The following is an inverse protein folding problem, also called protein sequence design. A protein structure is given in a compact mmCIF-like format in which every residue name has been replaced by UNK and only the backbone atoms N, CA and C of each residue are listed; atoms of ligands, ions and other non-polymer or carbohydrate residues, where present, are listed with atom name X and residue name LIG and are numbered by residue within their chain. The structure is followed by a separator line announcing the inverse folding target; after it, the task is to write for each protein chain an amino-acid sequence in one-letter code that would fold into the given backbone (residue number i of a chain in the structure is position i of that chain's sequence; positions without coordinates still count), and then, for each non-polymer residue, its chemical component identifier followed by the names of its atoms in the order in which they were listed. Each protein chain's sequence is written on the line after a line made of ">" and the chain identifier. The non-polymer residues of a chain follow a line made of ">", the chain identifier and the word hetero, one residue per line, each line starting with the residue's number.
data_IF_703190420796
#
_entry.id   IF_703190420796
#
_cell.length_a   1.000
_cell.length_b   1.000
_cell.length_c   1.000
_cell.angle_alpha   90.00
_cell.angle_beta   90.00
_cell.angle_gamma   90.00
#
_symmetry.space_group_name_H-M   'P 1'
#
loop_
_entity.id
_entity.type
_entity.pdbx_description
1 polymer ?
#
# COMPACT_ATOMS: atom_id res chain seq x y z
N UNK A 1 -4.38 8.47 5.77
CA UNK A 1 -4.13 7.10 6.10
C UNK A 1 -4.29 6.76 5.23
N UNK A 2 -4.04 6.03 3.52
CA UNK A 2 -4.64 5.58 2.74
C UNK A 2 -2.88 6.10 2.05
N UNK A 3 -2.77 7.34 1.45
CA UNK A 3 -1.53 8.47 1.56
C UNK A 3 -0.35 7.60 2.09
N UNK A 4 -0.40 7.95 3.10
CA UNK A 4 0.56 7.43 4.15
C UNK A 4 1.00 5.97 4.31
N UNK A 5 0.14 4.45 4.30
CA UNK A 5 0.89 3.63 3.73
C UNK A 5 1.09 3.75 2.57
N UNK A 6 0.50 4.11 1.53
CA UNK A 6 1.64 4.38 0.32
C UNK A 6 2.94 4.96 0.19
N UNK A 7 3.08 6.06 0.78
CA UNK A 7 4.24 6.60 0.95
C UNK A 7 5.26 5.74 1.79
N UNK A 8 4.73 4.81 3.05
CA UNK A 8 5.37 4.05 3.74
C UNK A 8 6.09 2.98 2.74
N UNK A 9 5.28 2.27 2.06
CA UNK A 9 5.50 0.90 1.24
C UNK A 9 6.33 1.74 0.16
N UNK A 10 6.49 2.86 -0.41
CA UNK A 10 7.54 3.68 -1.43
C UNK A 10 9.01 3.36 -0.22
N UNK A 11 8.98 3.81 1.04
CA UNK A 11 9.92 4.21 1.91
C UNK A 11 10.61 3.01 2.08
N UNK A 12 9.95 1.85 2.03
CA UNK A 12 10.40 0.28 2.12
C UNK A 12 10.98 0.13 0.84
N UNK A 13 10.61 -0.26 -0.24
CA UNK A 13 10.72 -0.52 -1.36
C UNK A 13 11.90 0.09 -1.85
N UNK A 14 12.03 1.34 -2.25
CA UNK A 14 13.28 2.47 -2.51
C UNK A 14 14.90 1.32 -1.90
N UNK A 15 14.89 1.27 -0.77
CA UNK A 15 15.92 0.67 -0.37
C UNK A 15 16.05 -0.91 -0.19
N UNK A 16 14.91 -1.67 -0.46
CA UNK A 16 14.99 -3.20 -0.97
C UNK A 16 15.51 -3.43 -2.37
N UNK A 17 15.38 -2.26 -3.28
CA UNK A 17 15.85 -2.41 -4.70
C UNK A 17 17.15 -2.30 -4.63
N UNK A 18 17.65 -1.40 -3.38
CA UNK A 18 19.01 -0.75 -4.05
C UNK A 18 20.18 -1.55 -3.07
N UNK A 19 19.53 -2.43 -2.37
CA UNK A 19 19.77 -3.26 -0.93
C UNK A 19 21.00 -4.76 -1.61
N UNK A 20 22.24 -4.93 -1.09
CA UNK A 20 22.91 -5.96 -1.75
C UNK A 20 22.67 -7.35 -0.43
N UNK A 21 22.17 -6.98 0.83
CA UNK A 21 22.06 -7.60 1.73
C UNK A 21 20.70 -8.55 1.47
N UNK A 22 20.33 -10.09 1.11
CA UNK A 22 19.29 -10.76 1.15
C UNK A 22 18.23 -10.44 2.38
N UNK A 23 18.95 -10.76 3.68
CA UNK A 23 18.06 -10.16 4.48
C UNK A 23 17.70 -8.72 4.86
N UNK A 24 18.30 -8.41 4.90
CA UNK A 24 17.49 -6.44 4.38
C UNK A 24 16.40 -6.73 3.44
N UNK A 25 16.60 -7.17 2.42
CA UNK A 25 15.38 -7.01 1.15
C UNK A 25 14.10 -7.92 1.54
N UNK A 26 14.66 -8.71 1.92
CA UNK A 26 13.30 -9.83 2.76
C UNK A 26 12.26 -9.41 3.65
N UNK A 27 13.37 -8.59 4.47
CA UNK A 27 12.62 -7.79 5.80
C UNK A 27 12.03 -6.52 5.40
N UNK A 28 12.19 -5.94 4.31
CA UNK A 28 11.95 -4.40 3.84
C UNK A 28 10.71 -5.09 3.12
N UNK A 29 10.81 -5.98 2.22
CA UNK A 29 9.41 -6.55 1.28
C UNK A 29 8.50 -6.74 2.50
N UNK A 30 8.86 -7.36 2.76
CA UNK A 30 8.03 -7.97 4.33
C UNK A 30 7.02 -7.17 5.14
N UNK A 31 7.74 -5.76 5.19
CA UNK A 31 6.97 -4.90 6.04
C UNK A 31 6.32 -4.11 4.80
N UNK A 32 6.87 -4.34 3.23
CA UNK A 32 6.04 -3.36 2.76
C UNK A 32 4.76 -3.82 2.47
N UNK A 33 4.27 -5.11 2.58
CA UNK A 33 3.46 -6.25 2.10
C UNK A 33 2.27 -5.75 3.13
N UNK A 34 3.34 -5.41 4.63
CA UNK A 34 2.43 -5.18 5.84
C UNK A 34 1.46 -3.80 5.52
N UNK A 35 1.75 -2.91 4.63
CA UNK A 35 1.94 -1.75 4.46
C UNK A 35 0.31 -1.95 3.21
N UNK A 36 0.60 -2.64 2.23
CA UNK A 36 -0.41 -2.83 1.30
C UNK A 36 -1.85 -3.05 2.03
N UNK A 37 -1.34 -3.98 3.11
CA UNK A 37 -2.69 -4.52 4.03
C UNK A 37 -3.54 -3.42 4.62
N UNK A 38 -2.86 -2.75 5.45
CA UNK A 38 -3.35 -1.60 5.99
C UNK A 38 -3.83 -0.49 4.64
N UNK A 39 -3.07 -0.18 3.92
CA UNK A 39 -4.22 0.81 2.35
C UNK A 39 -4.96 0.07 2.25
N UNK A 40 -5.57 -1.65 2.08
CA UNK A 40 -6.37 -2.28 1.73
C UNK A 40 -7.68 -1.83 2.70
N UNK A 41 -7.25 -2.03 3.97
CA UNK A 41 -8.15 -1.79 5.28
C UNK A 41 -9.04 -0.34 5.14
N UNK A 42 -8.00 0.49 5.16
CA UNK A 42 -8.50 1.81 5.14
C UNK A 42 -8.96 2.17 3.43
N UNK A 43 -9.04 1.84 2.48
CA UNK A 43 -9.64 1.85 1.37
C UNK A 43 -11.17 1.20 1.67
N UNK A 44 -11.20 -0.01 1.93
CA UNK A 44 -12.29 -0.92 2.50
C UNK A 44 -13.24 0.04 3.67
N UNK A 45 -12.60 0.48 4.34
CA UNK A 45 -13.47 1.65 5.26
C UNK A 45 -13.76 3.27 4.77
N UNK A 46 -13.05 3.43 3.83
CA UNK A 46 -13.77 4.76 2.62
C UNK A 46 -14.75 4.40 1.93
N UNK A 47 -14.81 3.09 1.04
CA UNK A 47 -15.74 2.60 0.78
C UNK A 47 -17.26 2.57 2.00
N UNK A 48 -17.34 2.09 2.92
CA UNK A 48 -18.55 2.06 3.84
C UNK A 48 -18.53 3.29 4.24
N UNK A 49 -17.90 4.61 4.51
CA UNK A 49 -18.18 5.94 4.98
C UNK A 49 -18.58 6.70 3.56
N UNK A 50 -18.49 6.38 2.63
CA UNK A 50 -18.66 6.85 1.35
C UNK A 50 -18.69 5.98 -0.05
N UNK A 51 -20.63 5.69 -0.13
CA UNK A 51 -20.32 4.03 -1.12
C UNK A 51 -20.15 4.85 -2.33
N UNK A 52 -20.28 6.16 -2.79
CA UNK A 52 -20.23 6.65 -3.80
C UNK A 52 -18.62 6.51 -4.42
N UNK A 53 -17.60 6.44 -3.39
CA UNK A 53 -16.43 6.98 -3.81
C UNK A 53 -16.08 5.24 -4.71
N UNK A 54 -16.71 4.43 -4.37
CA UNK A 54 -16.64 2.89 -5.25
C UNK A 54 -16.97 3.65 -6.97
N UNK A 55 -17.53 4.19 -7.12
CA UNK A 55 -17.64 4.52 -8.51
C UNK A 55 -16.67 5.08 -9.21
N UNK A 56 -15.99 6.37 -8.73
CA UNK A 56 -15.00 6.48 -9.36
C UNK A 56 -13.65 5.58 -9.59
N UNK A 57 -13.31 4.47 -8.21
CA UNK A 57 -12.57 3.14 -9.02
C UNK A 57 -13.03 1.84 -9.96
N UNK A 58 -14.02 1.85 -9.87
CA UNK A 58 -14.40 0.67 -10.91
C UNK A 58 -14.54 1.98 -12.42
N UNK A 59 -14.67 3.50 -12.49
CA UNK A 59 -14.66 3.82 -14.08
C UNK A 59 -13.01 3.81 -14.71
N UNK A 60 -12.31 3.46 -13.48
CA UNK A 60 -10.95 3.38 -13.80
C UNK A 60 -10.33 1.93 -14.25
N UNK A 61 -11.10 1.26 -13.70
CA UNK A 61 -11.52 0.08 -14.03
C UNK A 61 -11.56 -1.02 -15.86
N UNK A 62 -11.75 0.11 -16.42
CA UNK A 62 -12.50 0.06 -17.57
C UNK A 62 -11.82 0.60 -18.58
#
# INVERSE_FOLDING_TARGET
>A
MISTECEAIRFYMQPAESTDSKLAKEVLVDIADKERVHAGEFLKLLYHLDPEEENFYKEWKK
#
